data_IF_920515409053
#
_entry.id   IF_920515409053
#
_cell.length_a   1.000
_cell.length_b   1.000
_cell.length_c   1.000
_cell.angle_alpha   90.00
_cell.angle_beta   90.00
_cell.angle_gamma   90.00
#
_symmetry.space_group_name_H-M   'P 1'
#
loop_
_entity.id
_entity.type
_entity.pdbx_description
1 polymer ?
#
# COMPACT_ATOMS: atom_id res chain seq x y z
N UNK A 1 -37.72 38.61 -5.25
CA UNK A 1 -37.96 37.43 -6.47
C UNK A 1 -39.19 38.06 -7.21
N UNK A 2 -40.50 38.04 -6.44
CA UNK A 2 -41.75 38.59 -7.28
C UNK A 2 -41.56 40.06 -8.08
N UNK A 3 -41.31 40.89 -7.46
CA UNK A 3 -40.91 42.47 -8.45
C UNK A 3 -39.88 41.97 -9.48
N UNK A 4 -39.03 41.58 -9.11
CA UNK A 4 -38.25 40.98 -10.35
C UNK A 4 -38.22 40.21 -11.47
N UNK A 5 -39.46 38.96 -11.27
CA UNK A 5 -39.96 38.57 -12.34
C UNK A 5 -40.96 39.85 -12.98
N UNK A 6 -41.89 40.57 -12.04
CA UNK A 6 -42.51 41.42 -12.78
C UNK A 6 -41.53 42.60 -13.76
N UNK A 7 -40.74 43.06 -13.15
CA UNK A 7 -39.78 43.77 -14.02
C UNK A 7 -39.12 43.16 -15.59
N UNK A 8 -38.89 41.47 -15.76
CA UNK A 8 -38.25 40.92 -16.09
C UNK A 8 -39.66 41.16 -17.76
N UNK A 9 -40.70 40.35 -17.03
CA UNK A 9 -42.00 40.27 -17.63
C UNK A 9 -42.64 41.56 -18.64
N UNK A 10 -41.97 42.72 -17.89
CA UNK A 10 -42.41 44.08 -18.63
C UNK A 10 -41.12 44.17 -19.82
N UNK A 11 -40.16 43.55 -19.48
CA UNK A 11 -38.96 44.41 -20.07
C UNK A 11 -38.90 43.29 -21.23
N UNK A 12 -39.71 41.98 -21.44
CA UNK A 12 -39.80 41.41 -22.72
C UNK A 12 -41.24 41.98 -23.29
N UNK A 13 -42.31 42.61 -22.63
CA UNK A 13 -43.32 42.76 -23.85
C UNK A 13 -42.42 43.79 -24.20
N UNK A 14 -41.87 44.82 -23.86
CA UNK A 14 -41.35 45.61 -24.78
C UNK A 14 -40.32 45.11 -26.04
N UNK A 15 -39.67 44.07 -25.64
CA UNK A 15 -38.72 43.70 -26.69
C UNK A 15 -39.82 43.01 -28.06
N UNK A 16 -40.75 42.69 -27.54
CA UNK A 16 -41.44 42.58 -28.30
C UNK A 16 -42.05 43.28 -29.34
N UNK A 17 -42.81 44.18 -28.42
CA UNK A 17 -43.43 45.35 -28.81
C UNK A 17 -42.21 46.35 -30.22
N UNK A 18 -40.86 46.57 -30.05
CA UNK A 18 -39.74 46.68 -30.34
C UNK A 18 -40.08 45.67 -31.70
N UNK A 19 -39.70 44.40 -31.24
CA UNK A 19 -39.74 43.56 -32.68
C UNK A 19 -41.00 43.30 -33.60
N UNK A 20 -41.69 43.70 -33.15
CA UNK A 20 -43.43 43.95 -33.97
C UNK A 20 -43.70 45.52 -34.45
N UNK A 21 -43.37 46.38 -34.05
CA UNK A 21 -43.22 47.27 -34.82
C UNK A 21 -42.27 48.08 -35.59
N UNK A 22 -40.82 47.45 -35.39
CA UNK A 22 -40.09 48.11 -36.21
C UNK A 22 -39.76 47.98 -37.66
N UNK A 23 -40.71 49.45 -37.81
CA UNK A 23 -40.96 48.85 -39.36
C UNK A 23 -40.09 49.18 -40.60
N UNK A 24 -39.88 48.21 -41.72
CA UNK A 24 -39.56 47.70 -43.00
C UNK A 24 -39.67 48.78 -43.89
N UNK A 25 -37.98 50.04 -43.56
CA UNK A 25 -38.26 50.63 -45.04
C UNK A 25 -38.57 50.03 -46.06
N UNK A 26 -39.40 50.17 -46.68
CA UNK A 26 -40.08 49.50 -48.14
C UNK A 26 -39.39 50.30 -49.02
N UNK A 27 -38.49 49.25 -50.29
CA UNK A 27 -38.00 49.86 -51.04
C UNK A 27 -38.88 49.90 -52.06
N UNK A 28 -39.99 50.04 -52.36
CA UNK A 28 -41.13 51.04 -53.02
C UNK A 28 -41.31 52.18 -52.98
N UNK A 29 -40.94 53.01 -51.76
CA UNK A 29 -41.19 54.21 -51.52
C UNK A 29 -40.09 55.36 -52.09
N UNK A 30 -38.76 54.61 -52.16
CA UNK A 30 -37.35 55.20 -53.12
C UNK A 30 -37.86 55.40 -55.00
N UNK A 31 -38.60 54.57 -55.64
CA UNK A 31 -38.79 54.39 -56.76
C UNK A 31 -39.90 55.45 -57.02
N UNK A 32 -40.80 55.72 -56.54
CA UNK A 32 -41.49 57.29 -56.45
C UNK A 32 -40.48 58.39 -56.12
N UNK A 33 -39.55 58.76 -55.69
CA UNK A 33 -38.72 59.31 -56.00
C UNK A 33 -38.30 59.89 -57.17
N UNK A 34 -38.45 58.50 -57.95
CA UNK A 34 -37.05 58.81 -59.27
C UNK A 34 -38.32 60.10 -60.05
N UNK A 35 -40.04 60.03 -59.99
CA UNK A 35 -40.74 60.86 -60.81
C UNK A 35 -40.30 62.47 -60.40
N UNK A 36 -39.82 63.17 -59.29
CA UNK A 36 -39.82 64.18 -58.38
C UNK A 36 -38.59 65.02 -58.28
N UNK A 37 -36.99 64.00 -58.69
CA UNK A 37 -36.07 64.70 -58.60
C UNK A 37 -34.66 63.71 -59.20
N UNK A 38 -34.94 64.74 -60.33
CA UNK A 38 -33.97 63.72 -61.64
C UNK A 38 -32.84 63.66 -61.31
N UNK A 39 -32.10 64.94 -60.54
CA UNK A 39 -30.11 65.05 -59.92
C UNK A 39 -30.38 64.14 -58.68
N UNK A 40 -31.29 63.46 -58.38
CA UNK A 40 -30.48 62.40 -57.13
C UNK A 40 -29.77 61.19 -57.48
N UNK A 41 -28.43 61.36 -56.47
CA UNK A 41 -27.56 60.42 -56.56
C UNK A 41 -28.16 58.92 -55.42
N UNK A 42 -28.82 57.68 -56.92
CA UNK A 42 -29.24 56.88 -56.30
C UNK A 42 -28.71 55.99 -56.15
N UNK A 43 -26.97 56.32 -55.90
CA UNK A 43 -26.09 55.28 -55.92
C UNK A 43 -26.10 55.28 -54.26
N UNK A 44 -25.54 56.70 -53.81
CA UNK A 44 -25.63 56.84 -52.07
C UNK A 44 -27.09 56.88 -51.65
N UNK A 45 -28.03 56.94 -52.15
CA UNK A 45 -28.83 56.30 -51.51
C UNK A 45 -29.48 54.92 -51.15
N UNK A 46 -28.95 54.16 -52.47
CA UNK A 46 -28.71 52.49 -51.89
C UNK A 46 -28.01 52.38 -51.00
N UNK A 47 -26.95 52.56 -51.18
CA UNK A 47 -25.89 52.40 -49.89
C UNK A 47 -26.34 52.83 -48.52
N UNK A 48 -27.28 53.80 -48.56
CA UNK A 48 -27.59 54.25 -46.63
C UNK A 48 -28.65 53.15 -46.57
N UNK A 49 -29.58 52.95 -47.54
CA UNK A 49 -30.77 52.20 -47.87
C UNK A 49 -30.27 50.75 -47.05
N UNK A 50 -29.08 49.80 -48.15
CA UNK A 50 -28.13 48.80 -47.71
C UNK A 50 -27.70 48.81 -45.73
N UNK A 51 -27.12 49.97 -45.78
CA UNK A 51 -26.59 50.25 -44.53
C UNK A 51 -27.88 50.35 -43.16
N UNK A 52 -28.97 50.47 -43.62
CA UNK A 52 -29.82 50.71 -42.65
C UNK A 52 -30.78 49.44 -42.76
N UNK A 53 -30.91 48.67 -44.05
CA UNK A 53 -31.32 47.30 -43.78
C UNK A 53 -30.53 46.62 -42.82
N UNK A 54 -28.85 46.78 -43.53
CA UNK A 54 -27.76 46.12 -42.32
C UNK A 54 -28.13 46.53 -40.94
N UNK A 55 -28.04 47.71 -39.95
CA UNK A 55 -28.31 47.90 -38.92
C UNK A 55 -29.82 47.50 -38.49
N UNK A 56 -30.81 47.53 -39.60
CA UNK A 56 -31.85 46.82 -39.29
C UNK A 56 -31.90 45.80 -38.60
N UNK A 57 -31.31 44.38 -39.84
CA UNK A 57 -30.84 43.42 -39.50
C UNK A 57 -30.41 42.54 -38.25
N UNK A 58 -29.06 43.55 -37.84
CA UNK A 58 -28.33 43.31 -36.49
C UNK A 58 -29.68 43.42 -35.38
N UNK A 59 -29.83 44.77 -35.50
CA UNK A 59 -31.34 45.22 -34.36
C UNK A 59 -32.36 44.07 -34.01
N UNK A 60 -32.82 43.61 -34.74
CA UNK A 60 -33.31 42.77 -34.74
C UNK A 60 -32.96 41.38 -34.50
N UNK A 61 -31.78 40.76 -34.81
CA UNK A 61 -30.95 39.41 -34.14
C UNK A 61 -30.85 39.67 -32.74
N UNK A 62 -30.24 41.05 -32.44
CA UNK A 62 -29.99 41.55 -30.76
C UNK A 62 -31.42 41.32 -30.17
N UNK A 63 -32.16 41.61 -30.60
CA UNK A 63 -33.66 41.67 -29.67
C UNK A 63 -34.39 40.34 -29.70
N UNK A 64 -34.01 39.75 -30.79
CA UNK A 64 -34.14 38.21 -30.57
C UNK A 64 -33.51 37.48 -29.84
N UNK A 65 -32.13 37.76 -29.64
CA UNK A 65 -30.99 37.32 -28.66
C UNK A 65 -31.48 37.45 -26.62
N UNK A 66 -32.03 38.51 -26.83
CA UNK A 66 -32.25 39.23 -25.78
C UNK A 66 -33.86 38.58 -24.83
N UNK A 67 -34.57 38.53 -25.95
CA UNK A 67 -36.13 38.04 -25.74
C UNK A 67 -35.60 36.63 -25.18
N UNK A 68 -34.93 35.65 -26.00
CA UNK A 68 -34.32 34.87 -25.63
C UNK A 68 -34.28 34.26 -24.21
N UNK A 69 -33.12 35.23 -24.11
CA UNK A 69 -32.69 35.86 -22.66
C UNK A 69 -33.15 35.82 -21.67
N UNK A 70 -34.21 36.69 -21.87
CA UNK A 70 -35.57 36.85 -20.78
C UNK A 70 -36.07 36.09 -20.82
N UNK A 71 -36.68 35.17 -21.60
CA UNK A 71 -37.61 34.06 -21.48
C UNK A 71 -36.84 32.65 -20.70
N UNK A 72 -35.37 32.86 -20.57
CA UNK A 72 -34.34 32.07 -20.25
C UNK A 72 -34.97 32.55 -18.57
N UNK A 73 -34.26 33.40 -18.35
CA UNK A 73 -34.25 34.21 -16.80
C UNK A 73 -35.91 34.18 -15.84
N UNK A 74 -37.09 34.03 -16.97
CA UNK A 74 -38.47 33.95 -16.31
C UNK A 74 -38.63 33.05 -16.13
N UNK A 75 -38.39 31.50 -16.75
CA UNK A 75 -38.56 30.21 -16.57
C UNK A 75 -37.65 29.51 -15.37
N UNK A 76 -36.57 30.13 -15.50
CA UNK A 76 -35.92 29.55 -14.05
C UNK A 76 -36.40 29.91 -12.85
N UNK A 77 -36.80 31.59 -12.67
CA UNK A 77 -37.22 32.32 -11.33
C UNK A 77 -38.70 31.58 -10.92
N UNK A 78 -39.65 31.41 -12.28
CA UNK A 78 -40.73 30.94 -12.04
C UNK A 78 -40.56 29.30 -11.72
N UNK A 79 -39.88 28.28 -12.11
CA UNK A 79 -39.74 27.21 -11.29
C UNK A 79 -39.15 27.20 -10.03
N UNK A 80 -38.36 28.49 -9.94
CA UNK A 80 -37.71 28.39 -7.71
C UNK A 80 -38.86 29.24 -7.28
N UNK A 81 -39.56 29.67 -7.82
CA UNK A 81 -41.02 30.08 -7.26
C UNK A 81 -41.72 28.66 -6.36
N UNK A 82 -42.47 27.83 -7.74
CA UNK A 82 -43.33 26.65 -7.39
C UNK A 82 -42.55 25.48 -7.01
N UNK A 83 -41.40 25.71 -6.79
CA UNK A 83 -40.21 24.77 -5.78
C UNK A 83 -40.66 25.26 -4.29
N UNK A 84 -40.26 26.72 -3.92
CA UNK A 84 -40.42 26.84 -2.90
C UNK A 84 -41.51 27.17 -2.25
N UNK A 85 -42.60 27.32 -3.12
CA UNK A 85 -44.10 27.32 -2.92
C UNK A 85 -44.92 25.64 -2.27
N UNK A 86 -43.97 24.62 -3.39
CA UNK A 86 -44.69 23.15 -2.82
C UNK A 86 -43.65 23.03 -1.08
N UNK A 87 -42.38 23.74 -1.36
CA UNK A 87 -41.78 23.57 0.19
C UNK A 87 -42.48 24.03 1.24
N UNK A 88 -42.73 25.26 1.08
CA UNK A 88 -43.99 26.09 2.32
C UNK A 88 -45.19 25.45 2.42
N UNK A 89 -45.71 24.77 1.57
CA UNK A 89 -46.88 24.05 1.78
C UNK A 89 -47.25 22.36 2.42
N UNK A 90 -46.02 21.95 2.13
CA UNK A 90 -45.41 20.99 3.10
C UNK A 90 -45.61 21.55 4.34
N UNK A 91 -44.95 22.61 4.92
CA UNK A 91 -44.42 22.79 6.18
C UNK A 91 -45.14 23.40 6.66
N UNK A 92 -46.49 23.90 6.02
CA UNK A 92 -47.90 24.75 6.55
C UNK A 92 -49.14 23.35 7.08
N UNK A 93 -49.12 22.07 5.80
CA UNK A 93 -49.83 21.33 5.90
C UNK A 93 -48.93 20.64 7.22
N UNK A 94 -48.08 20.41 7.91
CA UNK A 94 -47.31 20.32 9.01
C UNK A 94 -47.94 20.63 10.49
N UNK A 95 -48.01 21.99 10.04
CA UNK A 95 -48.58 23.06 11.23
C UNK A 95 -49.98 22.86 11.83
N UNK A 96 -51.01 22.07 10.74
CA UNK A 96 -52.11 22.10 11.35
C UNK A 96 -52.20 20.58 12.00
N UNK A 97 -51.60 19.71 12.36
CA UNK A 97 -51.20 18.20 12.87
C UNK A 97 -50.07 18.28 13.85
N UNK A 98 -49.90 18.41 14.91
CA UNK A 98 -49.03 18.40 15.90
C UNK A 98 -48.36 17.39 16.32
N UNK A 99 -49.18 16.02 15.92
CA UNK A 99 -47.92 14.84 15.81
C UNK A 99 -47.30 14.34 15.17
N UNK A 100 -47.34 14.60 13.83
CA UNK A 100 -46.13 15.12 12.41
C UNK A 100 -44.88 15.45 12.66
N UNK A 101 -45.12 16.61 13.69
CA UNK A 101 -43.89 17.36 13.84
C UNK A 101 -43.24 16.76 14.88
N UNK A 102 -44.01 16.19 15.94
CA UNK A 102 -43.09 15.01 17.56
C UNK A 102 -42.80 14.12 16.46
N UNK A 103 -43.27 13.66 15.50
CA UNK A 103 -42.91 12.45 15.07
C UNK A 103 -41.58 12.58 14.10
N UNK A 104 -41.40 13.93 13.43
CA UNK A 104 -40.03 14.37 12.61
C UNK A 104 -39.12 14.40 13.45
N UNK A 105 -39.58 15.31 14.80
CA UNK A 105 -38.45 15.24 15.66
C UNK A 105 -37.43 14.16 16.25
N UNK A 106 -38.66 13.15 16.35
CA UNK A 106 -38.21 12.18 17.04
C UNK A 106 -37.44 11.56 16.33
N UNK A 107 -38.22 11.23 15.04
CA UNK A 107 -37.04 10.76 13.74
C UNK A 107 -35.40 11.49 13.86
N UNK A 108 -35.68 12.72 13.46
CA UNK A 108 -34.33 13.47 13.38
C UNK A 108 -33.21 13.33 14.41
N UNK A 109 -33.96 12.99 15.88
CA UNK A 109 -33.20 13.11 17.27
C UNK A 109 -32.76 11.48 17.51
N UNK A 110 -32.96 10.55 16.85
CA UNK A 110 -32.94 9.28 16.33
C UNK A 110 -32.03 8.81 15.53
N UNK A 111 -31.75 9.76 14.57
CA UNK A 111 -30.92 10.10 13.74
C UNK A 111 -29.59 10.60 14.00
N UNK A 112 -30.10 11.82 14.33
CA UNK A 112 -28.40 12.40 14.99
C UNK A 112 -27.63 11.57 16.61
N UNK A 113 -28.85 10.92 16.94
CA UNK A 113 -27.99 10.02 18.09
C UNK A 113 -27.58 8.80 17.50
N UNK A 114 -28.22 8.03 16.78
CA UNK A 114 -27.18 7.13 15.85
C UNK A 114 -25.90 7.74 15.10
N UNK A 115 -25.79 8.62 14.31
CA UNK A 115 -24.89 9.30 13.39
C UNK A 115 -23.74 9.95 15.03
N UNK A 116 -24.37 10.50 16.25
CA UNK A 116 -23.43 10.56 16.99
C UNK A 116 -22.51 9.53 17.38
N UNK A 117 -23.57 8.53 17.99
CA UNK A 117 -22.74 6.82 18.50
C UNK A 117 -21.24 6.69 17.21
N UNK A 118 -21.96 6.37 15.85
CA UNK A 118 -21.30 6.14 14.54
C UNK A 118 -19.71 6.60 15.25
N UNK A 119 -20.02 8.02 14.52
CA UNK A 119 -18.85 9.17 15.26
C UNK A 119 -17.92 8.39 16.67
N UNK A 120 -18.27 8.20 17.30
CA UNK A 120 -17.94 7.87 18.73
C UNK A 120 -16.90 6.76 18.48
N UNK A 121 -17.44 5.50 17.60
CA UNK A 121 -17.23 4.05 17.31
C UNK A 121 -16.18 4.62 16.65
N UNK A 122 -15.91 5.55 15.90
CA UNK A 122 -15.09 5.22 14.58
C UNK A 122 -14.02 5.84 15.45
N UNK A 123 -13.67 6.82 16.76
CA UNK A 123 -12.96 7.90 17.27
C UNK A 123 -12.03 6.73 18.27
N UNK A 124 -13.36 6.14 18.39
CA UNK A 124 -12.77 5.38 19.82
C UNK A 124 -11.79 3.83 18.98
N UNK A 125 -12.16 3.35 17.70
CA UNK A 125 -11.70 2.75 16.39
C UNK A 125 -10.15 3.00 16.31
N UNK A 126 -9.84 4.48 15.63
CA UNK A 126 -9.07 5.23 15.13
C UNK A 126 -8.15 5.01 16.43
N UNK A 127 -8.67 5.65 17.66
CA UNK A 127 -7.55 5.18 19.04
C UNK A 127 -7.43 3.98 19.35
N UNK A 128 -7.66 2.69 19.28
CA UNK A 128 -7.43 1.36 19.14
C UNK A 128 -6.16 1.60 17.82
N UNK A 129 -6.69 1.45 16.61
CA UNK A 129 -5.60 1.22 15.87
C UNK A 129 -4.72 1.76 15.78
N UNK A 130 -4.95 2.85 16.10
CA UNK A 130 -3.65 3.79 16.59
C UNK A 130 -2.48 2.91 17.42
N UNK A 131 -3.11 2.71 18.90
CA UNK A 131 -2.20 2.01 19.74
C UNK A 131 -1.75 0.52 19.35
N UNK A 132 -2.41 -0.10 18.55
CA UNK A 132 -1.92 -1.51 17.89
C UNK A 132 -0.86 -1.21 17.12
N UNK A 133 -0.64 -0.42 16.60
CA UNK A 133 0.19 0.35 15.61
C UNK A 133 1.47 0.73 16.14
N UNK A 134 1.19 1.59 17.12
CA UNK A 134 2.42 1.59 17.99
C UNK A 134 2.99 0.31 19.06
N UNK A 135 2.19 -0.43 19.57
CA UNK A 135 3.05 -1.15 20.43
C UNK A 135 3.26 -2.46 19.54
N UNK A 136 2.69 -2.55 18.30
CA UNK A 136 3.37 -3.71 17.47
C UNK A 136 4.28 -3.18 16.50
N UNK A 137 4.71 -2.03 16.67
CA UNK A 137 6.46 -1.51 16.56
C UNK A 137 7.08 -1.64 17.59
N UNK A 138 6.93 -1.21 18.65
CA UNK A 138 7.50 -1.26 20.17
C UNK A 138 7.82 -3.19 19.98
N UNK A 139 7.18 -3.92 19.57
CA UNK A 139 7.06 -5.42 19.46
C UNK A 139 8.19 -5.59 18.71
N UNK A 140 8.48 -5.12 17.27
CA UNK A 140 9.07 -5.37 16.39
C UNK A 140 10.45 -4.68 16.57
N UNK A 141 10.58 -3.55 17.02
CA UNK A 141 11.72 -3.02 17.56
C UNK A 141 12.82 -3.75 18.62
N UNK A 142 12.06 -4.15 19.75
CA UNK A 142 12.69 -5.24 20.60
C UNK A 142 12.79 -6.58 20.62
N UNK A 143 12.50 -6.98 19.40
CA UNK A 143 12.75 -8.29 18.55
C UNK A 143 14.02 -7.96 17.97
N UNK A 144 13.70 -7.17 16.63
CA UNK A 144 14.90 -7.19 16.19
C UNK A 144 16.05 -6.48 16.97
N UNK A 145 16.09 -5.72 18.14
CA UNK A 145 16.73 -5.45 18.99
C UNK A 145 17.78 -7.46 19.67
N UNK A 146 16.63 -7.78 19.71
CA UNK A 146 17.35 -9.06 20.64
C UNK A 146 18.03 -10.08 19.63
N UNK A 147 17.54 -9.93 18.25
CA UNK A 147 17.62 -10.53 17.03
C UNK A 147 19.37 -10.47 17.23
N UNK A 148 19.85 -9.00 16.79
CA UNK A 148 20.62 -8.29 16.87
C UNK A 148 22.14 -9.15 17.73
N UNK A 149 21.39 -8.83 19.20
CA UNK A 149 22.35 -9.44 20.02
C UNK A 149 22.41 -10.60 20.02
N UNK A 150 21.72 -11.85 19.44
CA UNK A 150 22.01 -13.07 19.15
C UNK A 150 22.38 -13.47 18.19
N UNK A 151 22.76 -12.62 17.32
CA UNK A 151 22.79 -12.96 16.09
C UNK A 151 24.96 -12.33 16.11
N UNK A 152 25.45 -11.34 17.53
CA UNK A 152 26.28 -11.14 17.81
C UNK A 152 27.48 -12.14 18.53
N UNK A 153 26.31 -12.56 19.39
CA UNK A 153 26.54 -13.65 20.18
C UNK A 153 26.91 -14.90 19.42
N UNK A 154 26.20 -15.24 17.86
CA UNK A 154 26.31 -16.59 17.29
C UNK A 154 27.86 -16.45 16.24
N UNK A 155 28.00 -15.22 15.96
CA UNK A 155 29.01 -14.34 15.08
C UNK A 155 30.19 -14.74 15.82
N UNK A 156 30.62 -14.20 16.68
CA UNK A 156 31.82 -14.07 17.33
C UNK A 156 31.92 -15.61 18.29
N UNK A 157 31.20 -16.16 18.63
CA UNK A 157 31.28 -17.85 19.02
C UNK A 157 31.49 -18.42 17.64
N UNK A 158 31.34 -18.52 16.64
CA UNK A 158 31.77 -18.81 15.39
C UNK A 158 32.88 -18.83 14.73
N UNK A 159 33.30 -17.92 14.74
CA UNK A 159 34.30 -17.41 14.56
C UNK A 159 35.55 -17.91 15.72
N UNK A 160 35.04 -17.85 16.77
CA UNK A 160 36.16 -18.11 17.62
C UNK A 160 36.37 -20.21 17.57
N UNK A 161 35.06 -20.83 17.07
CA UNK A 161 35.45 -22.24 16.90
C UNK A 161 36.79 -22.23 15.45
N UNK A 162 35.90 -21.76 14.22
CA UNK A 162 36.71 -21.76 12.87
C UNK A 162 37.91 -21.17 13.29
N UNK A 163 38.60 -20.33 13.81
CA UNK A 163 40.16 -19.57 14.25
C UNK A 163 40.67 -21.41 15.14
N UNK A 164 39.59 -22.08 15.50
CA UNK A 164 40.44 -23.04 16.10
C UNK A 164 40.82 -24.39 15.03
N UNK A 165 39.56 -24.45 14.17
CA UNK A 165 39.59 -25.56 13.26
C UNK A 165 40.93 -25.30 11.67
N UNK A 166 40.86 -24.21 11.31
CA UNK A 166 41.74 -23.59 10.84
C UNK A 166 42.72 -22.63 10.86
N UNK A 167 44.09 -23.11 10.44
CA UNK A 167 45.07 -22.31 10.63
C UNK A 167 45.03 -20.83 9.45
N UNK A 168 45.48 -19.89 9.88
CA UNK A 168 45.72 -18.81 8.86
C UNK A 168 44.38 -17.82 8.21
N UNK A 169 44.37 -17.53 9.01
CA UNK A 169 42.54 -16.76 9.14
C UNK A 169 42.02 -16.87 8.23
N UNK A 170 41.15 -18.25 8.46
CA UNK A 170 40.19 -18.43 8.41
C UNK A 170 38.75 -17.60 7.75
N UNK A 171 38.56 -17.42 6.85
CA UNK A 171 36.84 -16.95 6.23
C UNK A 171 36.11 -17.58 7.47
N UNK A 172 35.18 -16.96 8.14
CA UNK A 172 34.42 -17.23 8.71
C UNK A 172 32.96 -16.85 8.74
N UNK A 173 32.44 -17.66 8.69
CA UNK A 173 30.67 -17.53 8.42
C UNK A 173 29.88 -16.59 8.92
N UNK A 174 29.01 -15.92 8.71
CA UNK A 174 28.10 -15.02 9.20
C UNK A 174 26.41 -15.82 9.18
N UNK A 175 26.33 -15.23 10.22
CA UNK A 175 24.57 -15.48 10.12
C UNK A 175 24.03 -14.51 10.87
N UNK A 176 22.52 -13.40 9.37
CA UNK A 176 22.32 -12.46 9.47
C UNK A 176 20.90 -12.65 9.81
N UNK A 177 20.07 -12.80 11.21
CA UNK A 177 19.02 -12.53 11.71
C UNK A 177 17.67 -11.48 11.45
N UNK A 178 16.47 -12.35 10.54
CA UNK A 178 15.70 -11.00 10.20
C UNK A 178 14.21 -11.70 11.20
N UNK A 179 12.93 -11.19 11.33
CA UNK A 179 12.00 -11.49 12.08
C UNK A 179 11.56 -12.63 12.03
N UNK A 180 11.52 -13.59 10.58
CA UNK A 180 11.33 -14.40 9.70
C UNK A 180 12.01 -15.54 9.25
N UNK A 181 13.12 -15.24 9.21
CA UNK A 181 13.81 -15.53 7.90
C UNK A 181 15.32 -15.49 8.76
N UNK A 182 16.69 -16.63 8.32
CA UNK A 182 18.13 -16.20 8.32
C UNK A 182 18.55 -16.52 7.12
N UNK A 183 19.68 -15.87 7.00
CA UNK A 183 21.27 -16.06 6.20
C UNK A 183 22.00 -16.36 6.56
N UNK A 184 22.30 -17.52 6.13
CA UNK A 184 23.91 -17.96 6.43
C UNK A 184 24.82 -18.29 4.94
N UNK A 185 25.66 -16.73 5.78
CA UNK A 185 26.94 -16.40 4.38
C UNK A 185 28.51 -17.07 4.58
N UNK A 186 28.42 -17.91 3.63
CA UNK A 186 29.67 -18.41 3.92
C UNK A 186 31.05 -17.28 2.73
N UNK A 187 30.74 -16.40 2.94
CA UNK A 187 31.89 -15.32 3.11
C UNK A 187 32.71 -15.46 2.10
N UNK A 188 32.51 -16.49 0.80
CA UNK A 188 33.59 -16.96 -0.81
C UNK A 188 33.86 -18.24 -0.57
N UNK A 189 33.44 -18.90 0.53
CA UNK A 189 34.57 -19.83 0.63
C UNK A 189 33.70 -21.47 0.71
N UNK A 190 33.05 -22.10 -0.54
CA UNK A 190 32.34 -22.93 -1.43
C UNK A 190 32.40 -24.28 -1.60
N UNK A 191 33.50 -24.50 -0.13
CA UNK A 191 34.37 -26.00 -0.29
C UNK A 191 33.21 -26.53 0.34
N UNK A 192 33.07 -27.74 0.33
CA UNK A 192 31.74 -29.08 0.67
C UNK A 192 32.51 -29.26 2.31
N UNK A 193 33.71 -29.43 2.65
CA UNK A 193 34.61 -29.59 3.53
C UNK A 193 34.41 -28.50 4.38
N UNK A 194 34.37 -27.02 3.96
CA UNK A 194 34.70 -25.91 5.02
C UNK A 194 32.70 -25.62 5.27
N UNK A 195 31.69 -25.97 4.44
CA UNK A 195 30.28 -25.51 4.60
C UNK A 195 30.08 -26.28 5.95
N UNK A 196 30.49 -27.99 5.93
CA UNK A 196 30.47 -28.61 7.04
C UNK A 196 31.19 -28.52 8.25
N UNK A 197 32.25 -27.68 8.11
CA UNK A 197 33.17 -27.14 9.10
C UNK A 197 32.27 -25.69 10.04
N UNK A 198 31.88 -24.78 9.34
CA UNK A 198 30.91 -23.91 9.39
C UNK A 198 29.60 -24.34 10.10
N UNK A 199 28.80 -25.39 9.83
CA UNK A 199 27.62 -25.98 9.91
C UNK A 199 27.95 -26.59 11.70
N UNK A 200 29.33 -27.30 12.04
CA UNK A 200 29.77 -27.45 13.73
C UNK A 200 30.14 -26.42 14.28
N UNK A 201 30.77 -25.46 13.35
CA UNK A 201 31.24 -24.42 14.60
C UNK A 201 29.84 -23.87 15.04
N UNK A 202 28.26 -23.67 14.29
CA UNK A 202 26.88 -22.95 14.52
C UNK A 202 26.48 -24.42 15.43
N UNK A 203 26.66 -25.39 15.12
CA UNK A 203 25.85 -26.17 16.21
C UNK A 203 26.84 -26.25 17.45
N UNK A 204 28.34 -25.61 17.59
CA UNK A 204 28.80 -25.75 19.28
C UNK A 204 28.60 -24.27 19.56
N UNK A 205 28.53 -23.48 18.89
CA UNK A 205 28.19 -22.40 19.06
C UNK A 205 26.63 -22.14 19.97
N UNK A 206 25.67 -22.86 19.05
CA UNK A 206 24.01 -23.20 20.14
C UNK A 206 24.40 -24.05 21.29
N UNK A 207 25.36 -25.34 21.34
CA UNK A 207 25.80 -25.84 22.65
C UNK A 207 26.29 -25.54 23.39
N UNK A 208 27.32 -24.36 23.11
CA UNK A 208 27.90 -23.32 24.08
C UNK A 208 27.06 -22.70 24.53
N UNK A 209 26.18 -21.75 23.83
CA UNK A 209 25.38 -20.73 24.47
C UNK A 209 23.91 -20.86 24.92
N UNK A 210 23.57 -21.86 25.17
CA UNK A 210 21.84 -22.50 25.23
C UNK A 210 22.08 -23.82 25.94
N UNK A 211 21.16 -24.09 26.55
CA UNK A 211 20.43 -25.02 27.44
C UNK A 211 20.81 -26.14 26.77
N UNK A 212 21.18 -26.22 25.60
CA UNK A 212 21.26 -27.74 24.73
C UNK A 212 21.85 -28.81 25.56
N UNK A 213 21.38 -29.79 26.12
CA UNK A 213 22.19 -30.71 26.80
C UNK A 213 23.25 -31.73 25.91
N UNK A 214 22.92 -31.95 24.60
CA UNK A 214 23.82 -32.66 23.99
C UNK A 214 24.00 -32.05 22.56
N UNK A 215 24.96 -32.81 21.57
CA UNK A 215 24.79 -32.82 20.22
C UNK A 215 25.33 -33.73 19.93
N UNK A 216 24.91 -33.92 18.34
CA UNK A 216 24.89 -35.80 17.85
C UNK A 216 25.18 -35.28 16.47
N UNK A 217 26.34 -35.57 15.91
CA UNK A 217 26.71 -35.56 14.10
C UNK A 217 27.40 -36.99 14.11
N UNK A 218 26.65 -37.09 12.66
CA UNK A 218 26.95 -38.76 11.78
C UNK A 218 28.17 -38.26 11.24
N UNK A 219 28.53 -39.43 10.63
CA UNK A 219 29.72 -39.56 9.57
C UNK A 219 30.23 -38.14 8.63
N UNK A 220 28.12 -38.03 7.65
CA UNK A 220 28.34 -37.15 6.45
C UNK A 220 29.55 -36.09 6.98
N UNK A 221 29.08 -36.22 8.42
CA UNK A 221 29.85 -34.14 8.69
C UNK A 221 31.12 -34.12 8.58
N UNK A 222 31.52 -35.19 8.99
CA UNK A 222 33.19 -35.70 8.45
C UNK A 222 34.05 -36.19 7.38
N UNK A 223 32.98 -36.38 6.68
CA UNK A 223 33.10 -36.77 5.27
C UNK A 223 33.80 -36.42 4.32
N UNK A 224 33.60 -35.11 4.07
CA UNK A 224 34.84 -33.75 2.91
C UNK A 224 35.55 -32.78 3.81
N UNK A 225 35.67 -33.66 5.21
CA UNK A 225 36.68 -32.18 5.41
C UNK A 225 38.08 -32.56 5.69
N UNK A 226 38.71 -31.84 6.01
CA UNK A 226 40.37 -31.83 5.63
C UNK A 226 40.74 -32.65 7.31
N UNK A 227 41.79 -33.63 7.48
CA UNK A 227 41.71 -34.36 8.57
C UNK A 227 42.58 -33.21 9.54
N UNK A 228 43.05 -32.43 8.98
CA UNK A 228 43.78 -31.55 10.90
C UNK A 228 42.06 -30.36 11.26
N UNK A 229 41.12 -30.81 10.40
CA UNK A 229 40.27 -29.96 10.85
C UNK A 229 39.47 -30.35 11.70
N UNK A 230 38.82 -32.36 10.81
CA UNK A 230 38.29 -32.96 12.06
C UNK A 230 38.94 -33.39 13.55
N UNK A 231 40.48 -33.41 13.46
CA UNK A 231 41.40 -33.44 14.91
C UNK A 231 41.04 -32.54 15.47
N UNK A 232 41.27 -31.46 15.36
CA UNK A 232 40.69 -29.42 15.90
C UNK A 232 39.47 -29.98 16.54
N UNK A 233 38.28 -30.84 15.38
CA UNK A 233 37.26 -30.33 16.47
C UNK A 233 36.91 -31.52 17.26
N UNK A 234 37.20 -32.65 17.02
CA UNK A 234 37.39 -34.04 17.73
C UNK A 234 37.92 -33.16 19.08
N UNK A 235 39.26 -33.14 19.52
CA UNK A 235 39.81 -32.11 20.82
C UNK A 235 38.69 -30.64 20.70
N UNK A 236 38.17 -30.14 20.33
CA UNK A 236 37.48 -29.03 20.59
C UNK A 236 36.23 -30.10 21.76
N UNK A 237 35.61 -31.05 21.11
CA UNK A 237 34.41 -31.77 21.62
C UNK A 237 34.86 -32.56 22.60
N UNK A 238 35.72 -33.36 22.85
CA UNK A 238 36.36 -33.62 24.09
C UNK A 238 36.43 -32.58 25.68
N UNK A 239 36.58 -31.35 25.06
CA UNK A 239 36.47 -30.27 25.79
C UNK A 239 35.26 -29.86 26.73
N UNK A 240 34.01 -29.88 25.72
CA UNK A 240 32.71 -29.72 26.22
C UNK A 240 32.44 -30.18 27.19
N UNK A 241 31.80 -29.38 28.04
CA UNK A 241 31.12 -30.07 29.43
C UNK A 241 30.17 -30.81 29.44
N UNK A 242 29.28 -30.72 27.99
CA UNK A 242 28.02 -31.24 27.80
C UNK A 242 28.44 -31.97 26.34
N UNK A 243 27.60 -33.05 26.22
CA UNK A 243 27.52 -33.85 26.04
C UNK A 243 27.34 -33.92 24.30
N UNK A 244 28.54 -35.02 23.63
CA UNK A 244 28.61 -34.60 22.12
C UNK A 244 29.06 -36.34 22.10
N UNK A 245 28.15 -36.45 20.84
CA UNK A 245 27.65 -37.67 20.29
C UNK A 245 28.36 -37.78 18.70
N UNK A 246 29.51 -38.60 18.42
CA UNK A 246 29.91 -38.19 17.14
C UNK A 246 30.24 -39.77 16.29
N UNK A 247 29.49 -39.85 15.25
CA UNK A 247 29.97 -41.08 13.96
C UNK A 247 31.40 -40.89 13.30
N UNK A 248 32.47 -41.40 13.56
CA UNK A 248 33.98 -41.10 13.02
C UNK A 248 34.38 -42.53 12.04
N UNK A 249 34.54 -42.63 10.77
CA UNK A 249 35.73 -43.66 9.59
C UNK A 249 36.72 -42.99 9.68
N UNK A 250 37.68 -43.86 8.98
CA UNK A 250 38.95 -43.91 8.66
C UNK A 250 39.80 -43.35 9.63
N UNK A 251 39.39 -43.30 11.37
CA UNK A 251 40.67 -43.31 11.92
C UNK A 251 42.38 -43.07 11.65
N UNK A 252 42.67 -44.13 10.79
CA UNK A 252 44.03 -44.40 10.73
C UNK A 252 44.35 -43.54 10.00
N UNK A 253 43.98 -42.28 9.01
CA UNK A 253 44.54 -41.28 8.49
C UNK A 253 44.14 -39.76 9.57
N UNK A 254 43.39 -39.66 10.54
CA UNK A 254 44.00 -38.81 11.82
C UNK A 254 45.76 -39.16 12.58
N UNK A 255 46.02 -38.13 13.46
CA UNK A 255 46.95 -38.22 14.03
C UNK A 255 46.80 -39.29 15.09
N UNK A 256 47.78 -39.95 16.31
CA UNK A 256 47.73 -40.60 17.04
C UNK A 256 47.07 -40.39 18.36
N UNK A 257 47.28 -38.57 18.59
CA UNK A 257 46.91 -38.10 19.33
C UNK A 257 44.97 -38.78 19.57
N UNK A 258 44.40 -38.10 18.46
CA UNK A 258 43.23 -37.80 17.47
C UNK A 258 42.61 -39.10 18.21
N UNK A 259 43.29 -40.51 17.73
CA UNK A 259 42.96 -41.86 17.33
C UNK A 259 42.94 -42.55 19.10
N UNK A 260 43.72 -42.22 19.40
CA UNK A 260 43.66 -42.58 21.53
C UNK A 260 42.85 -41.56 21.77
N UNK A 261 41.95 -40.81 21.80
CA UNK A 261 41.03 -39.58 22.01
C UNK A 261 39.76 -40.70 22.19
N UNK A 262 39.85 -40.83 20.49
CA UNK A 262 38.74 -41.45 20.03
C UNK A 262 38.17 -42.71 20.51
N UNK A 263 39.28 -43.63 20.80
CA UNK A 263 39.24 -44.99 21.38
C UNK A 263 39.13 -44.99 23.02
N UNK A 264 39.65 -43.87 23.80
CA UNK A 264 39.24 -43.80 25.07
C UNK A 264 37.85 -43.13 25.39
N UNK A 265 37.18 -42.74 24.59
CA UNK A 265 35.73 -42.64 24.89
C UNK A 265 34.85 -43.71 23.80
N UNK A 266 35.41 -44.49 23.17
CA UNK A 266 34.61 -45.09 22.46
C UNK A 266 33.75 -46.00 22.59
N UNK A 267 32.49 -45.73 22.38
CA UNK A 267 31.11 -46.64 23.13
C UNK A 267 30.80 -47.55 22.75
N UNK A 268 31.07 -47.54 20.60
CA UNK A 268 31.01 -48.69 19.54
C UNK A 268 31.93 -48.14 18.52
N UNK A 269 32.38 -49.29 18.77
CA UNK A 269 32.97 -49.97 16.71
C UNK A 269 32.44 -50.99 16.23
N UNK A 270 32.14 -50.23 15.08
CA UNK A 270 32.06 -51.55 13.86
C UNK A 270 33.28 -51.77 12.92
N UNK A 271 33.11 -53.25 12.78
CA UNK A 271 34.30 -54.11 12.23
C UNK A 271 33.83 -55.26 11.76
N UNK A 272 34.87 -56.20 11.24
CA UNK A 272 34.63 -57.17 10.37
C UNK A 272 34.74 -58.29 11.44
N UNK A 273 34.66 -58.32 12.78
CA UNK A 273 34.38 -59.58 14.23
C UNK A 273 33.21 -58.44 14.50
N UNK A 274 33.10 -56.51 14.86
CA UNK A 274 31.86 -56.24 15.30
C UNK A 274 30.69 -55.84 14.44
N UNK A 275 29.96 -57.23 13.99
CA UNK A 275 29.41 -56.62 12.90
C UNK A 275 27.76 -55.64 13.92
N UNK A 276 27.15 -54.88 12.93
CA UNK A 276 26.05 -54.51 12.89
C UNK A 276 24.47 -55.32 13.03
N UNK A 277 23.99 -55.15 14.57
CA UNK A 277 22.74 -56.22 14.59
C UNK A 277 23.24 -57.13 14.44
N UNK A 278 24.52 -58.46 14.45
CA UNK A 278 25.20 -59.37 14.72
C UNK A 278 24.95 -60.22 13.26
N UNK A 279 24.84 -59.39 12.34
CA UNK A 279 24.47 -59.92 10.97
C UNK A 279 25.28 -59.51 10.18
N UNK A 280 25.62 -60.14 8.86
CA UNK A 280 26.61 -59.56 7.64
C UNK A 280 26.05 -59.38 6.59
N UNK A 281 25.95 -58.43 6.38
CA UNK A 281 25.34 -58.32 4.92
C UNK A 281 25.84 -58.17 3.75
N UNK A 282 26.77 -58.38 3.65
CA UNK A 282 27.78 -59.01 2.41
C UNK A 282 27.22 -60.43 1.70
N UNK A 283 26.89 -60.84 2.80
CA UNK A 283 26.27 -62.64 2.31
C UNK A 283 24.39 -62.48 1.74
N UNK A 284 23.80 -61.25 1.71
CA UNK A 284 22.62 -61.34 1.15
C UNK A 284 22.05 -60.44 -0.18
N UNK A 285 23.60 -60.38 -1.00
CA UNK A 285 23.21 -60.21 -2.30
C UNK A 285 23.11 -61.24 -3.52
#
# INVERSE_FOLDING_TARGET
MVGNLFSLKGRLNRVLDNLTYGSTVNKKYFDKLKGYFPDVDFAKLNEIDQFHSGVTKILKSELRNEKDMLELQINAIELEIVSLDSKLARSLDMLEKPSGLVDKLLELSIEEKVLRDQLRFRDIKLTIDTKVGELSGKITDRSMASLLKIEKILNSTMSKYINIFYENKPVTPKIELSETRYDFLHNTDSGTGKAYANMVALDMSYLEKTYLPALIHDLIVFSNMEDHAIEKIVKEYSKSKKQVFIAIDKLGRLSIETQELVKKYEFLALDSNHLAFLKSWKKQR
#
